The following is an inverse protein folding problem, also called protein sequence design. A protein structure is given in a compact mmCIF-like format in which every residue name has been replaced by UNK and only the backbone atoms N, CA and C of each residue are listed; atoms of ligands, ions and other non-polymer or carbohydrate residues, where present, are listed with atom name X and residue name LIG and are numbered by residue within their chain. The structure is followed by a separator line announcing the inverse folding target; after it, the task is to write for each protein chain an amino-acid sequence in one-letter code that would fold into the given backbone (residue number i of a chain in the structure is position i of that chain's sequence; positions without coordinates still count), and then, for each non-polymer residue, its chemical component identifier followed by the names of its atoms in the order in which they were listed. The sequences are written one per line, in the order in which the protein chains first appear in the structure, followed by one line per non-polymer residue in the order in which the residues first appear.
data_IF_508386820110
#
_entry.id   IF_508386820110
#
_cell.length_a   1.000
_cell.length_b   1.000
_cell.length_c   1.000
_cell.angle_alpha   90.00
_cell.angle_beta   90.00
_cell.angle_gamma   90.00
#
_symmetry.space_group_name_H-M   'P 1'
#
loop_
_entity.id
_entity.type
_entity.pdbx_description
1 polymer ?
#
# COMPACT_ATOMS: atom_id res chain seq x y z
N UNK A 1 -5.90 11.79 -14.44
CA UNK A 1 -5.08 11.33 -12.90
C UNK A 1 -5.99 11.00 -11.89
N UNK A 2 -6.20 10.22 -11.43
CA UNK A 2 -6.37 9.78 -10.06
C UNK A 2 -5.97 10.61 -8.97
N UNK A 3 -6.86 11.24 -8.22
CA UNK A 3 -6.88 12.20 -6.65
C UNK A 3 -6.74 11.35 -5.80
N UNK A 4 -6.22 11.82 -4.17
CA UNK A 4 -5.94 11.26 -3.68
C UNK A 4 -7.56 10.66 -2.91
N UNK A 5 -8.60 11.51 -2.81
CA UNK A 5 -9.41 11.20 -2.63
C UNK A 5 -10.26 10.03 -2.94
N UNK A 6 -9.94 10.27 -4.95
CA UNK A 6 -10.19 9.04 -5.44
C UNK A 6 -10.06 7.47 -5.11
N UNK A 7 -8.59 7.81 -4.77
CA UNK A 7 -8.07 6.33 -4.25
C UNK A 7 -8.38 5.77 -2.84
N UNK A 8 -8.72 6.82 -2.10
CA UNK A 8 -8.98 6.52 -0.53
C UNK A 8 -10.43 5.86 -0.62
N UNK A 9 -11.21 6.64 -1.59
CA UNK A 9 -12.56 6.02 -1.46
C UNK A 9 -12.78 4.54 -2.03
N UNK A 10 -11.89 4.16 -2.97
CA UNK A 10 -11.50 2.91 -3.60
C UNK A 10 -11.23 1.77 -2.49
N UNK A 11 -9.86 2.29 -1.75
CA UNK A 11 -9.17 1.57 -0.36
C UNK A 11 -10.66 1.00 0.65
N UNK A 12 -11.08 2.50 0.79
CA UNK A 12 -11.89 2.27 1.93
C UNK A 12 -13.31 1.26 1.62
N UNK A 13 -14.13 1.38 0.71
CA UNK A 13 -14.77 0.11 -0.36
C UNK A 13 -14.40 -1.29 -0.23
N UNK A 14 -13.31 -1.16 -0.31
CA UNK A 14 -12.41 -2.33 -1.09
C UNK A 14 -12.72 -3.24 0.68
N UNK A 15 -12.21 -2.05 1.40
CA UNK A 15 -12.53 -2.93 2.79
C UNK A 15 -12.97 -3.08 3.63
N UNK A 16 -14.44 -2.47 3.57
CA UNK A 16 -15.60 -2.72 4.06
C UNK A 16 -15.73 -4.01 3.57
N UNK A 17 -16.39 -4.54 1.92
CA UNK A 17 -16.44 -5.40 1.68
C UNK A 17 -15.13 -6.86 2.20
N UNK A 18 -14.22 -6.62 2.02
CA UNK A 18 -13.22 -7.66 2.73
C UNK A 18 -13.77 -7.84 4.13
N UNK A 19 -13.73 -6.48 5.16
CA UNK A 19 -13.97 -7.24 6.38
C UNK A 19 -15.28 -7.97 6.47
N UNK A 20 -16.47 -7.62 5.41
CA UNK A 20 -17.68 -8.30 6.05
C UNK A 20 -18.19 -9.35 4.51
N UNK A 21 -17.18 -9.82 3.95
CA UNK A 21 -17.28 -11.12 3.07
C UNK A 21 -16.16 -12.16 3.49
N UNK A 22 -15.31 -11.69 4.45
CA UNK A 22 -13.76 -12.75 4.91
C UNK A 22 -13.84 -13.31 6.26
N UNK A 23 -14.99 -12.54 6.94
CA UNK A 23 -14.65 -13.16 8.40
C UNK A 23 -13.82 -14.12 8.71
N UNK A 24 -13.77 -15.04 7.79
CA UNK A 24 -13.75 -16.26 8.34
C UNK A 24 -11.88 -16.81 8.27
N UNK A 25 -11.41 -15.38 7.23
CA UNK A 25 -9.63 -16.01 7.62
C UNK A 25 -9.05 -14.94 8.53
N UNK A 26 -10.23 -13.78 9.32
CA UNK A 26 -9.91 -13.53 10.42
C UNK A 26 -10.06 -14.07 11.57
N UNK A 27 -10.97 -15.33 11.77
CA UNK A 27 -11.44 -15.83 12.52
C UNK A 27 -10.48 -17.02 12.73
N UNK A 28 -9.64 -17.34 11.45
CA UNK A 28 -8.49 -18.25 11.51
C UNK A 28 -6.99 -17.74 11.88
N UNK A 29 -7.12 -16.70 11.61
CA UNK A 29 -5.80 -15.55 11.99
C UNK A 29 -4.76 -16.25 10.92
N UNK A 30 -5.41 -16.18 9.44
CA UNK A 30 -4.87 -16.71 8.72
C UNK A 30 -3.08 -15.68 8.19
N UNK A 31 -2.26 -16.32 7.31
CA UNK A 31 -1.18 -15.11 7.05
C UNK A 31 -1.40 -14.03 6.64
N UNK A 32 -0.46 -13.24 6.87
CA UNK A 32 -0.31 -11.78 5.77
C UNK A 32 -0.90 -11.47 3.98
N UNK A 33 -0.06 -12.93 3.83
CA UNK A 33 0.04 -12.63 2.97
C UNK A 33 -1.55 -13.05 2.16
N UNK A 34 -2.34 -14.29 2.63
CA UNK A 34 -3.84 -14.64 2.70
C UNK A 34 -4.49 -13.49 2.68
N UNK A 35 -4.42 -12.84 3.73
CA UNK A 35 -4.89 -11.57 4.02
C UNK A 35 -4.71 -10.19 2.68
N UNK A 36 -3.56 -10.51 2.58
CA UNK A 36 -3.28 -9.19 0.91
C UNK A 36 -4.32 -9.72 0.22
N UNK A 37 -3.96 -10.63 -0.32
CA UNK A 37 -4.36 -11.97 -1.69
C UNK A 37 -5.60 -11.83 -1.39
N UNK A 38 -6.36 -11.82 -0.21
CA UNK A 38 -8.29 -11.63 -0.05
C UNK A 38 -8.56 -10.24 -1.15
N UNK A 39 -8.02 -9.31 -0.17
CA UNK A 39 -8.11 -7.84 -0.56
C UNK A 39 -7.85 -7.45 -1.36
N UNK A 40 -6.70 -8.04 -2.02
CA UNK A 40 -6.26 -7.38 -3.80
C UNK A 40 -7.76 -7.96 -4.77
N UNK A 41 -8.44 -9.08 -4.00
CA UNK A 41 -9.25 -9.52 -4.74
C UNK A 41 -10.70 -8.63 -5.04
N UNK A 42 -10.68 -8.05 -4.35
CA UNK A 42 -12.04 -7.03 -3.87
C UNK A 42 -11.70 -5.80 -4.28
N UNK A 43 -10.42 -5.14 -4.23
CA UNK A 43 -9.92 -4.43 -5.09
C UNK A 43 -9.95 -4.29 -6.52
N UNK A 44 -9.49 -6.02 -6.93
CA UNK A 44 -9.44 -5.64 -8.37
C UNK A 44 -10.80 -5.97 -8.80
N UNK A 45 -12.06 -6.31 -8.18
CA UNK A 45 -13.10 -6.32 -8.26
C UNK A 45 -13.81 -5.05 -9.05
N UNK A 46 -13.60 -3.87 -7.67
CA UNK A 46 -13.79 -2.59 -7.91
C UNK A 46 -13.25 -1.91 -9.05
N UNK A 47 -12.08 -1.93 -9.54
CA UNK A 47 -11.12 -1.24 -10.46
C UNK A 47 -11.83 -1.94 -11.85
N UNK A 48 -12.19 -3.41 -11.83
CA UNK A 48 -12.32 -4.05 -13.36
C UNK A 48 -13.78 -3.47 -13.66
N UNK A 49 -14.62 -2.77 -12.75
CA UNK A 49 -15.91 -2.56 -13.14
C UNK A 49 -16.12 -1.02 -13.81
N UNK A 50 -14.85 -0.51 -13.23
CA UNK A 50 -14.85 1.44 -13.61
C UNK A 50 -13.70 1.24 -14.62
N UNK A 51 -14.12 1.90 -16.02
CA UNK A 51 -13.07 2.05 -16.98
C UNK A 51 -12.15 3.21 -17.05
N UNK A 52 -12.42 4.01 -15.88
CA UNK A 52 -11.36 5.15 -15.15
C UNK A 52 -10.14 4.35 -14.46
N UNK A 53 -10.51 2.86 -14.63
CA UNK A 53 -8.86 2.56 -14.16
C UNK A 53 -8.72 1.22 -15.03
N UNK A 54 -9.02 1.77 -16.31
CA UNK A 54 -8.16 0.58 -17.31
C UNK A 54 -7.00 1.15 -17.52
N UNK A 55 -6.23 -0.13 -17.81
CA UNK A 55 -4.52 -0.06 -17.37
C UNK A 55 -3.71 -0.60 -16.71
N UNK A 56 -4.77 -0.21 -15.10
CA UNK A 56 -4.10 -0.47 -14.15
C UNK A 56 -4.68 -2.27 -13.23
N UNK A 57 -3.42 -2.37 -12.25
CA UNK A 57 -3.34 -3.64 -12.33
C UNK A 57 -2.97 -3.83 -10.59
N UNK A 58 -3.88 -4.88 -9.19
CA UNK A 58 -3.43 -5.03 -8.74
C UNK A 58 -2.47 -6.27 -8.64
N UNK A 59 -1.02 -6.01 -8.01
CA UNK A 59 -0.27 -7.00 -7.49
C UNK A 59 -0.21 -7.38 -6.25
N UNK A 60 0.02 -8.68 -5.61
CA UNK A 60 1.00 -8.63 -4.20
C UNK A 60 2.44 -9.03 -4.41
N UNK A 61 3.40 -8.59 -3.63
CA UNK A 61 4.56 -8.48 -3.30
C UNK A 61 5.40 -8.57 -4.95
N UNK A 62 5.13 -7.74 -5.71
CA UNK A 62 5.48 -6.95 -7.17
C UNK A 62 6.64 -6.37 -6.90
N UNK A 63 7.59 -7.25 -7.11
CA UNK A 63 8.90 -6.26 -6.90
C UNK A 63 9.90 -5.95 -8.08
N UNK A 64 9.33 -6.33 -9.47
CA UNK A 64 9.79 -5.80 -11.08
C UNK A 64 9.83 -4.63 -11.21
N UNK A 65 10.81 -4.04 -12.08
CA UNK A 65 10.78 -2.95 -12.69
C UNK A 65 11.27 -3.71 -13.96
N UNK A 66 10.30 -3.42 -14.97
CA UNK A 66 11.38 -4.19 -16.36
C UNK A 66 11.89 -5.06 -16.19
N UNK A 67 12.23 -5.95 -15.42
CA UNK A 67 13.16 -7.03 -15.01
C UNK A 67 14.16 -7.05 -13.81
N UNK A 68 14.23 -5.40 -13.64
CA UNK A 68 15.02 -5.81 -12.49
C UNK A 68 14.59 -5.55 -10.85
N UNK A 69 15.08 -5.69 -9.71
CA UNK A 69 14.37 -5.77 -8.43
C UNK A 69 14.25 -3.79 -8.49
N UNK A 70 13.06 -3.48 -7.85
CA UNK A 70 12.58 -2.25 -7.46
C UNK A 70 13.39 -2.33 -6.17
N UNK A 71 14.05 -1.05 -6.14
CA UNK A 71 14.88 -0.63 -5.05
C UNK A 71 15.15 0.95 -4.71
N UNK A 72 14.71 1.54 -3.38
CA UNK A 72 14.99 2.73 -3.40
C UNK A 72 16.29 3.05 -2.18
N UNK A 73 16.87 4.60 -2.80
CA UNK A 73 17.98 4.61 -2.26
C UNK A 73 17.30 5.85 -0.79
N UNK A 74 17.49 5.59 0.36
CA UNK A 74 16.86 6.78 0.70
C UNK A 74 17.82 7.83 2.04
N UNK A 75 18.36 8.66 1.51
CA UNK A 75 19.45 9.55 2.44
C UNK A 75 18.60 9.95 3.71
N UNK A 76 19.30 9.06 4.73
CA UNK A 76 19.75 9.10 5.83
C UNK A 76 20.16 10.29 6.95
N UNK A 77 19.70 11.56 7.05
CA UNK A 77 20.45 13.15 7.66
C UNK A 77 22.04 12.63 7.36
N UNK A 78 22.48 13.16 6.07
CA UNK A 78 23.69 13.54 6.53
C UNK A 78 24.99 12.27 5.82
N UNK A 79 24.78 11.42 5.40
CA UNK A 79 25.57 10.23 5.42
C UNK A 79 25.74 9.03 4.59
N UNK A 80 24.39 8.69 5.23
CA UNK A 80 24.03 6.89 4.71
C UNK A 80 23.26 7.02 3.56
N UNK A 81 23.00 6.22 2.18
CA UNK A 81 22.28 5.70 1.47
C UNK A 81 21.83 4.50 1.96
N UNK A 82 20.68 4.41 2.36
CA UNK A 82 20.13 3.22 2.34
C UNK A 82 19.40 2.67 1.71
N UNK A 83 19.71 1.29 0.89
CA UNK A 83 18.96 0.83 -0.33
C UNK A 83 17.66 -0.10 0.11
N UNK A 84 16.66 0.50 0.02
CA UNK A 84 15.18 -0.03 0.38
C UNK A 84 14.90 -1.13 -0.69
N UNK A 85 14.78 -2.37 -0.47
CA UNK A 85 14.00 -3.20 -1.05
C UNK A 85 12.11 -2.72 -1.02
N UNK A 86 12.25 -2.12 -2.29
CA UNK A 86 10.57 -1.98 -2.09
C UNK A 86 9.76 -3.54 -2.94
N UNK A 87 9.41 -4.18 -1.90
CA UNK A 87 8.51 -5.03 -1.80
C UNK A 87 7.38 -5.35 -1.06
N UNK A 88 6.34 -4.35 -1.81
CA UNK A 88 5.33 -3.95 -0.75
C UNK A 88 4.47 -5.21 -1.21
N UNK A 89 3.82 -5.68 0.21
CA UNK A 89 2.66 -6.61 0.39
C UNK A 89 1.67 -6.45 -1.24
N UNK A 90 0.95 -5.39 -1.38
CA UNK A 90 -0.09 -5.00 -2.14
C UNK A 90 0.09 -3.50 -2.74
N UNK A 91 0.15 -3.58 -4.77
CA UNK A 91 0.37 -2.45 -5.16
C UNK A 91 -0.82 -2.17 -5.70
N UNK A 92 -1.18 -1.11 -6.16
CA UNK A 92 -2.39 -0.80 -7.81
C UNK A 92 -1.58 -0.17 -8.32
N UNK A 93 -0.99 -0.46 -9.74
CA UNK A 93 -0.40 0.34 -10.82
C UNK A 93 -0.42 0.29 -11.84
N UNK A 94 -0.10 0.51 -13.00
CA UNK A 94 0.24 0.26 -14.29
C UNK A 94 0.87 -0.51 -14.83
N UNK A 95 1.58 -0.76 -14.37
CA UNK A 95 3.25 -1.91 -14.33
C UNK A 95 3.93 -1.19 -15.64
N UNK A 96 4.56 0.53 -15.13
CA UNK A 96 5.16 1.01 -16.10
C UNK A 96 4.43 1.47 -17.69
N UNK A 97 3.03 1.35 -18.18
CA UNK A 97 2.38 1.05 -19.11
C UNK A 97 1.81 3.11 -19.03
N UNK A 98 1.91 3.24 -17.94
CA UNK A 98 0.95 5.34 -17.90
C UNK A 98 2.10 5.81 -17.06
N UNK A 99 3.05 6.65 -17.93
CA UNK A 99 4.20 7.20 -17.52
C UNK A 99 3.27 8.66 -16.48
N UNK A 100 2.31 9.14 -17.32
CA UNK A 100 2.29 10.16 -16.10
C UNK A 100 1.38 10.21 -14.64
N UNK A 101 1.28 8.79 -14.64
CA UNK A 101 0.88 8.66 -13.14
C UNK A 101 0.77 6.91 -12.85
N UNK A 102 1.69 6.45 -12.95
CA UNK A 102 2.06 4.56 -13.22
C UNK A 102 1.60 4.21 -11.34
N UNK A 103 1.93 5.03 -10.52
CA UNK A 103 1.20 4.94 -9.00
C UNK A 103 0.22 5.15 -8.35
N UNK A 104 -0.34 4.24 -7.90
CA UNK A 104 -1.67 4.49 -7.36
C UNK A 104 -1.98 4.28 -6.02
N UNK A 105 -1.85 3.06 -5.64
CA UNK A 105 -2.00 2.01 -4.02
C UNK A 105 -1.00 1.40 -3.41
N UNK A 106 0.13 1.62 -2.44
CA UNK A 106 0.77 0.66 -1.96
C UNK A 106 0.29 0.89 -0.77
N UNK A 107 0.38 -0.85 -0.26
CA UNK A 107 -0.37 -1.40 1.18
C UNK A 107 1.04 -2.38 1.52
N UNK A 108 0.89 -2.00 3.06
CA UNK A 108 1.96 -2.78 4.12
C UNK A 108 1.15 -3.49 4.87
N UNK A 109 1.03 -4.90 5.09
CA UNK A 109 -0.13 -5.20 6.11
C UNK A 109 1.13 -6.11 7.10
N UNK A 110 0.38 -5.89 8.40
CA UNK A 110 1.30 -6.51 9.86
C UNK A 110 0.46 -7.19 10.63
N UNK A 111 0.75 -7.58 11.47
CA UNK A 111 -0.09 -8.42 12.61
C UNK A 111 0.36 -7.45 13.75
N UNK A 112 -0.17 -7.63 14.89
CA UNK A 112 0.36 -6.57 15.93
C UNK A 112 1.60 -6.96 16.60
N UNK A 113 1.80 -8.03 16.83
CA UNK A 113 2.64 -9.42 17.24
C UNK A 113 4.14 -8.71 16.65
N UNK A 114 3.99 -8.65 15.37
CA UNK A 114 5.42 -8.29 14.98
C UNK A 114 6.26 -7.66 15.55
N UNK A 115 7.46 -7.55 15.27
CA UNK A 115 8.52 -6.91 16.30
C UNK A 115 8.30 -5.33 15.51
N UNK A 116 8.75 -4.10 16.45
CA UNK A 116 8.46 -3.09 16.57
C UNK A 116 9.26 -2.53 15.44
N UNK A 117 10.60 -3.09 14.95
CA UNK A 117 11.15 -2.90 13.78
C UNK A 117 11.06 -2.90 12.38
N UNK A 118 10.42 -4.20 12.81
CA UNK A 118 9.61 -4.63 11.22
C UNK A 118 8.55 -3.75 10.85
N UNK A 119 7.69 -3.34 11.63
CA UNK A 119 6.91 -2.19 11.41
C UNK A 119 7.02 -0.95 11.11
N UNK A 120 8.29 -0.42 11.82
CA UNK A 120 8.78 0.53 11.31
C UNK A 120 9.60 0.73 10.00
N UNK A 121 10.09 -0.21 9.69
CA UNK A 121 10.23 -0.42 8.48
C UNK A 121 9.65 -0.41 6.90
N UNK A 122 8.37 -1.03 7.55
CA UNK A 122 6.91 -0.94 6.92
C UNK A 122 6.51 0.65 6.23
N UNK A 123 6.51 1.23 7.42
CA UNK A 123 6.32 2.69 7.25
C UNK A 123 7.02 3.80 6.90
N UNK A 124 8.55 3.55 7.00
CA UNK A 124 9.16 4.10 6.47
C UNK A 124 9.67 4.03 4.40
N UNK A 125 8.94 2.72 4.08
CA UNK A 125 9.00 2.43 3.17
C UNK A 125 8.08 3.04 2.48
N UNK A 126 6.90 2.96 3.21
CA UNK A 126 5.33 3.96 2.72
C UNK A 126 5.44 5.68 2.64
N UNK A 127 6.24 5.66 3.38
CA UNK A 127 6.47 7.20 3.65
C UNK A 127 7.51 7.56 1.92
N UNK A 128 8.62 6.75 1.89
CA UNK A 128 9.18 6.71 0.65
C UNK A 128 8.56 6.35 -0.91
N UNK A 129 8.08 5.85 -0.87
CA UNK A 129 6.75 5.16 -1.67
C UNK A 129 5.65 6.55 -2.01
N UNK A 130 5.34 7.40 -0.91
CA UNK A 130 4.86 8.02 -1.36
C UNK A 130 5.30 9.99 -1.65
N UNK A 131 6.34 9.99 -1.81
CA UNK A 131 7.56 10.98 -1.76
C UNK A 131 6.74 11.13 -3.44
N UNK A 132 7.18 12.11 -3.82
CA UNK A 132 7.23 13.13 -5.17
C UNK A 132 8.77 12.33 -6.44
N UNK A 133 8.73 11.94 -6.94
CA UNK A 133 10.17 11.59 -7.76
C UNK A 133 11.50 12.26 -7.82
N UNK A 134 11.34 13.45 -7.22
CA UNK A 134 12.79 13.79 -7.19
C UNK A 134 13.10 14.30 -5.57
N UNK A 135 12.07 14.18 -4.70
CA UNK A 135 12.25 14.35 -2.83
C UNK A 135 13.29 13.40 -2.40
N UNK A 136 14.35 13.55 -2.48
CA UNK A 136 15.77 12.63 -2.28
C UNK A 136 15.46 11.22 -2.61
N UNK A 137 15.19 11.09 -3.40
CA UNK A 137 14.52 9.31 -3.92
C UNK A 137 15.64 9.17 -5.02
N UNK A 138 16.45 8.13 -5.41
CA UNK A 138 16.99 7.76 -6.26
C UNK A 138 17.00 6.40 -6.42
N UNK A 139 16.93 5.70 -8.09
CA UNK A 139 16.87 4.59 -8.37
C UNK A 139 18.26 4.34 -8.25
N UNK A 140 18.18 2.65 -7.63
CA UNK A 140 20.16 2.24 -6.93
C UNK A 140 20.52 2.20 -8.47
N UNK A 141 20.04 1.36 -9.30
CA UNK A 141 20.13 1.15 -10.39
C UNK A 141 20.69 2.50 -11.51
N UNK A 142 20.81 3.40 -11.11
CA UNK A 142 20.30 4.20 -12.46
C UNK A 142 20.47 4.27 -13.88
N UNK A 143 19.29 3.16 -13.88
CA UNK A 143 18.43 3.13 -14.92
C UNK A 143 16.93 2.93 -14.98
N UNK A 144 16.60 2.79 -13.51
CA UNK A 144 14.86 2.99 -13.38
C UNK A 144 14.76 4.40 -13.33
N UNK A 145 13.41 5.06 -13.69
CA UNK A 145 13.04 5.98 -13.84
C UNK A 145 12.66 6.21 -11.98
N UNK A 146 12.83 7.19 -10.90
CA UNK A 146 11.99 7.47 -9.85
C UNK A 146 10.44 7.16 -10.01
N UNK A 147 9.89 8.05 -10.80
CA UNK A 147 8.63 8.12 -10.99
C UNK A 147 7.80 6.27 -11.22
N UNK A 148 8.75 5.33 -11.71
CA UNK A 148 8.13 4.02 -11.96
C UNK A 148 8.23 3.27 -10.66
N UNK A 149 9.09 3.54 -9.59
CA UNK A 149 9.09 3.46 -8.33
C UNK A 149 8.30 3.96 -7.05
N UNK A 150 8.48 5.03 -7.19
CA UNK A 150 7.44 5.88 -5.83
C UNK A 150 6.45 6.87 -6.48
N UNK A 151 5.79 8.19 -5.71
CA UNK A 151 5.07 9.04 -5.86
C UNK A 151 3.57 8.40 -6.16
N UNK A 152 3.31 7.21 -5.75
CA UNK A 152 2.12 6.65 -5.02
C UNK A 152 0.89 7.76 -4.48
N UNK A 153 0.00 7.43 -5.32
CA UNK A 153 -0.74 8.81 -4.83
C UNK A 153 -1.35 8.42 -2.88
N UNK A 154 -1.25 7.28 -2.98
CA UNK A 154 -1.89 6.41 -1.15
C UNK A 154 -0.68 5.66 -0.83
N UNK A 155 -0.11 5.40 0.05
CA UNK A 155 -0.03 4.57 0.76
C UNK A 155 -1.00 4.30 2.09
N UNK A 156 -1.08 2.99 2.43
CA UNK A 156 -1.83 2.30 3.69
C UNK A 156 -0.54 1.59 4.04
N UNK A 157 -0.74 1.95 5.86
CA UNK A 157 -0.72 0.71 6.67
C UNK A 157 -1.09 0.62 7.50
N UNK A 158 -1.26 -1.76 7.32
CA UNK A 158 -2.77 -1.96 8.03
C UNK A 158 -2.31 -2.82 8.78
N UNK A 159 -2.66 -2.97 10.23
CA UNK A 159 -2.66 -3.84 11.55
C UNK A 159 -3.30 -4.29 11.58
N UNK A 160 -3.25 -5.73 11.88
CA UNK A 160 -3.97 -6.28 12.24
C UNK A 160 -4.02 -6.92 13.81
N UNK A 161 -4.76 -6.38 14.86
CA UNK A 161 -4.81 -6.58 16.29
C UNK A 161 -5.55 -8.09 16.46
N UNK A 162 -5.36 -9.20 16.40
CA UNK A 162 -5.99 -11.12 16.74
C UNK A 162 -6.94 -10.46 17.95
N UNK A 163 -5.74 -10.06 19.07
CA UNK A 163 -6.14 -10.30 19.96
C UNK A 163 -7.38 -8.86 20.32
N UNK A 164 -7.17 -8.19 20.37
CA UNK A 164 -8.67 -6.87 20.25
C UNK A 164 -9.59 -7.35 18.95
N UNK A 165 -9.35 -7.79 18.43
CA UNK A 165 -10.31 -8.00 17.16
C UNK A 165 -9.99 -6.33 16.23
N UNK A 166 -9.48 -5.64 16.22
CA UNK A 166 -9.40 -4.33 15.86
C UNK A 166 -8.07 -4.42 14.52
N UNK A 167 -8.27 -3.57 13.67
CA UNK A 167 -7.11 -3.17 12.48
C UNK A 167 -7.19 -1.29 12.89
N UNK A 168 -5.54 -1.23 12.78
CA UNK A 168 -5.67 0.06 12.80
C UNK A 168 -4.63 0.23 11.43
N UNK A 169 -5.11 1.61 10.52
CA UNK A 169 -4.99 1.87 9.65
C UNK A 169 -4.83 3.44 8.94
N UNK A 170 -3.56 3.38 8.43
CA UNK A 170 -2.61 4.50 9.32
C UNK A 170 -2.35 5.17 7.16
N UNK A 171 -3.09 6.29 6.83
CA UNK A 171 -3.04 6.69 5.76
C UNK A 171 -1.65 7.43 5.30
N UNK A 172 -1.05 7.61 4.32
CA UNK A 172 0.33 7.98 3.62
C UNK A 172 0.32 8.84 2.74
N UNK A 173 0.82 10.41 2.34
CA UNK A 173 0.78 10.79 1.32
C UNK A 173 2.00 12.06 1.59
N UNK A 174 2.46 11.92 -0.36
CA UNK A 174 3.45 13.01 -0.18
C UNK A 174 4.67 12.62 0.92
N UNK A 175 4.93 11.77 1.20
CA UNK A 175 6.10 11.48 2.27
C UNK A 175 5.80 11.18 3.57
N UNK A 176 4.48 11.80 3.94
CA UNK A 176 3.83 11.85 5.39
C UNK A 176 2.49 11.37 6.03
N UNK A 177 2.60 10.74 7.01
CA UNK A 177 1.29 10.61 7.64
C UNK A 177 0.38 11.38 7.71
N UNK A 178 -1.04 11.17 7.00
CA UNK A 178 -1.88 12.40 6.79
C UNK A 178 -3.41 12.08 7.89
N UNK A 179 -3.38 10.73 8.43
CA UNK A 179 -4.67 10.35 9.08
C UNK A 179 -4.45 8.73 9.56
N UNK A 180 -4.98 8.60 10.56
CA UNK A 180 -5.53 7.35 10.83
C UNK A 180 -6.71 6.92 11.66
N UNK A 181 -6.71 5.78 11.46
CA UNK A 181 -8.41 5.11 11.82
C UNK A 181 -8.02 3.95 12.70
N UNK A 182 -9.22 3.30 13.48
CA UNK A 182 -8.78 2.37 13.74
C UNK A 182 -10.61 1.67 13.86
N UNK A 183 -10.64 -0.03 13.37
CA UNK A 183 -11.88 -0.60 13.29
C UNK A 183 -11.78 -2.01 13.92
N UNK A 184 -13.26 -2.48 14.08
CA UNK A 184 -12.98 -3.22 14.33
C UNK A 184 -13.34 -4.60 13.00
N UNK A 185 -12.98 -6.04 13.50
CA UNK A 185 -13.05 -7.15 12.07
C UNK A 185 -14.67 -6.81 11.88
N UNK A 186 -15.54 -7.13 12.54
CA UNK A 186 -16.50 -6.93 12.80
C UNK A 186 -17.47 -5.55 11.56
N UNK A 187 -17.07 -5.02 11.11
CA UNK A 187 -17.27 -3.92 10.07
C UNK A 187 -19.16 -3.53 9.95
N UNK A 188 -19.84 -3.55 11.62
CA UNK A 188 -20.96 -2.38 11.39
C UNK A 188 -19.87 -0.96 11.05
N UNK A 189 -19.26 -0.56 10.93
CA UNK A 189 -19.15 1.21 10.52
C UNK A 189 -20.32 1.75 10.37
N UNK A 190 -21.08 1.90 11.40
CA UNK A 190 -22.10 2.92 11.09
C UNK A 190 -21.64 4.37 10.47
N UNK A 191 -22.85 4.19 9.24
CA UNK A 191 -23.06 5.80 8.28
C UNK A 191 -22.70 6.49 9.74
N UNK A 192 -22.05 7.47 9.13
CA UNK A 192 -22.00 8.66 10.42
C UNK A 192 -22.81 9.70 9.09
N UNK A 193 -24.00 10.13 9.22
CA UNK A 193 -25.05 10.59 8.19
C UNK A 193 -24.28 12.44 8.14
#
# INVERSE_FOLDING_TARGET
MKTYSEITSLFEKANREFLTSEVSLFDREVSERTLCGALMLHIYNLIRIDPSFDGYYVDVEYNRNKGGLKTICKTIQGQDFRIISINCDLILHSRGEKLEQDNLLAIEMKKSYRPQEEKESDRERLIALTKASYDDIWSADGRSLPEHVCGYVLGVYYEIDFQHKTIMIEFYRNGHKVNETTCPFSAHCADSD
#
